data_IF_549905571507
#
_entry.id   IF_549905571507
#
_cell.length_a   1.000
_cell.length_b   1.000
_cell.length_c   1.000
_cell.angle_alpha   90.00
_cell.angle_beta   90.00
_cell.angle_gamma   90.00
#
_symmetry.space_group_name_H-M   'P 1'
#
loop_
_entity.id
_entity.type
_entity.pdbx_description
1 polymer ?
#
# COMPACT_ATOMS: atom_id res chain seq x y z
N UNK A 1 1.58 -34.73 -6.23
CA UNK A 1 0.96 -33.21 -6.04
C UNK A 1 0.13 -33.28 -6.89
N UNK A 2 -1.00 -32.74 -6.61
CA UNK A 2 -2.67 -32.47 -7.28
C UNK A 2 -2.74 -30.80 -7.57
N UNK A 3 -1.51 -30.27 -7.87
CA UNK A 3 -1.65 -28.78 -8.37
C UNK A 3 -2.21 -28.44 -9.91
N UNK A 4 -3.55 -27.77 -9.34
CA UNK A 4 -4.19 -27.50 -10.94
C UNK A 4 -3.04 -26.43 -12.07
N UNK A 5 -2.85 -27.26 -13.22
CA UNK A 5 -2.58 -25.99 -14.01
C UNK A 5 -2.52 -24.39 -13.91
N UNK A 6 -1.91 -23.49 -14.53
CA UNK A 6 -2.08 -21.95 -14.13
C UNK A 6 -1.15 -21.57 -15.05
N UNK A 7 -1.53 -20.96 -16.27
CA UNK A 7 -0.68 -20.08 -16.93
C UNK A 7 0.75 -19.79 -16.20
N UNK A 8 1.59 -19.53 -17.06
CA UNK A 8 2.80 -19.05 -16.33
C UNK A 8 2.10 -17.49 -15.99
N UNK A 9 2.15 -16.89 -17.14
CA UNK A 9 1.43 -15.16 -16.54
C UNK A 9 0.56 -15.23 -15.33
N UNK A 10 -0.03 -16.34 -14.78
CA UNK A 10 -0.50 -15.62 -13.62
C UNK A 10 0.81 -15.59 -12.07
N UNK A 11 1.73 -16.02 -12.73
CA UNK A 11 2.99 -15.79 -11.60
C UNK A 11 3.52 -14.65 -11.27
N UNK A 12 3.36 -13.81 -12.54
CA UNK A 12 3.65 -13.07 -12.67
C UNK A 12 2.84 -11.74 -11.98
N UNK A 13 1.23 -11.87 -11.68
CA UNK A 13 0.74 -10.86 -10.58
C UNK A 13 0.87 -11.69 -9.41
N UNK A 14 1.16 -12.51 -9.04
CA UNK A 14 1.19 -13.16 -7.63
C UNK A 14 2.10 -12.12 -7.28
N UNK A 15 3.75 -12.25 -8.10
CA UNK A 15 4.66 -11.40 -7.82
C UNK A 15 4.53 -10.28 -7.42
N UNK A 16 4.21 -9.55 -8.31
CA UNK A 16 3.39 -8.10 -8.24
C UNK A 16 2.74 -7.68 -7.46
N UNK A 17 1.71 -8.79 -6.98
CA UNK A 17 0.50 -8.32 -5.66
C UNK A 17 1.88 -8.36 -4.58
N UNK A 18 2.43 -9.71 -4.16
CA UNK A 18 3.45 -9.80 -2.99
C UNK A 18 4.53 -8.39 -3.06
N UNK A 19 4.64 -8.03 -3.89
CA UNK A 19 5.53 -7.07 -3.94
C UNK A 19 5.69 -6.01 -3.40
N UNK A 20 4.58 -5.56 -4.23
CA UNK A 20 3.88 -4.26 -3.90
C UNK A 20 3.38 -4.57 -1.97
N UNK A 21 2.56 -5.27 -1.21
CA UNK A 21 1.88 -5.85 -0.18
C UNK A 21 3.56 -6.01 0.75
N UNK A 22 4.94 -6.04 0.15
CA UNK A 22 6.12 -5.64 0.82
C UNK A 22 6.62 -4.68 1.13
N UNK A 23 5.55 -3.47 0.40
CA UNK A 23 6.22 -1.39 0.75
C UNK A 23 7.29 -1.39 -0.76
N UNK A 24 7.36 -2.88 -2.08
CA UNK A 24 8.40 -2.44 -2.96
C UNK A 24 7.66 -1.40 -3.87
N UNK A 25 8.93 -0.87 -4.58
CA UNK A 25 8.48 0.59 -5.65
C UNK A 25 7.99 0.07 -6.96
N UNK A 26 7.56 0.55 -7.79
CA UNK A 26 6.41 0.14 -8.70
C UNK A 26 7.13 0.27 -9.73
N UNK A 27 8.22 0.84 -9.71
CA UNK A 27 9.01 1.26 -11.00
C UNK A 27 10.01 0.14 -10.89
N UNK A 28 10.33 -0.40 -9.61
CA UNK A 28 11.45 -1.52 -9.23
C UNK A 28 10.77 -3.12 -9.69
N UNK A 29 9.61 -2.97 -9.68
CA UNK A 29 8.41 -4.17 -9.92
C UNK A 29 7.84 -4.39 -11.61
N UNK A 30 7.69 -3.07 -11.78
CA UNK A 30 8.17 -3.40 -13.58
C UNK A 30 9.30 -3.29 -14.15
N UNK A 31 10.51 -2.67 -14.09
CA UNK A 31 11.73 -3.32 -14.32
C UNK A 31 11.91 -4.52 -14.37
N UNK A 32 11.75 -5.48 -13.17
CA UNK A 32 11.79 -6.57 -13.05
C UNK A 32 10.89 -7.67 -13.36
N UNK A 33 9.64 -6.75 -14.41
CA UNK A 33 8.89 -7.58 -15.02
C UNK A 33 8.81 -7.44 -16.56
N UNK A 34 9.76 -6.82 -16.85
CA UNK A 34 10.28 -6.58 -18.02
C UNK A 34 9.57 -5.41 -18.86
N UNK A 35 8.99 -4.53 -17.96
CA UNK A 35 7.93 -2.93 -18.48
C UNK A 35 9.49 -1.78 -18.43
N UNK A 36 9.15 -1.17 -19.60
CA UNK A 36 9.79 -0.12 -19.76
C UNK A 36 9.21 0.99 -18.92
N UNK A 37 8.02 0.93 -18.66
CA UNK A 37 7.49 1.90 -17.50
C UNK A 37 6.25 1.47 -16.33
N UNK A 38 6.44 2.15 -14.92
CA UNK A 38 5.84 2.04 -13.96
C UNK A 38 3.76 1.87 -14.48
N UNK A 39 3.53 2.31 -15.56
CA UNK A 39 2.67 3.10 -16.01
C UNK A 39 1.51 1.54 -15.68
N UNK A 40 2.17 0.03 -16.24
CA UNK A 40 1.24 -0.98 -16.31
C UNK A 40 0.97 -1.27 -14.72
N UNK A 41 1.69 -1.25 -13.97
CA UNK A 41 1.48 -1.55 -12.45
C UNK A 41 0.78 -0.91 -11.79
N UNK A 42 0.37 0.72 -11.99
CA UNK A 42 -0.38 2.00 -11.29
C UNK A 42 -1.71 1.74 -12.25
N UNK A 43 -1.72 1.19 -13.74
CA UNK A 43 -2.73 0.72 -13.85
C UNK A 43 -3.58 -0.97 -13.90
N UNK A 44 -2.66 -1.66 -13.19
CA UNK A 44 -3.72 -2.90 -12.94
C UNK A 44 -3.44 -3.07 -11.79
N UNK A 45 -2.67 -2.43 -10.44
CA UNK A 45 -2.77 -2.32 -9.27
C UNK A 45 -3.09 -1.21 -8.35
N UNK A 46 -3.18 0.05 -9.09
CA UNK A 46 -3.73 0.96 -8.21
C UNK A 46 -4.98 1.68 -7.70
N UNK A 47 -5.68 1.33 -7.60
CA UNK A 47 -7.21 0.62 -7.10
C UNK A 47 -6.36 0.07 -5.50
N UNK A 48 -6.07 -0.90 -5.99
CA UNK A 48 -5.24 -2.24 -4.39
C UNK A 48 -4.60 -1.33 -3.65
N UNK A 49 -3.72 -0.28 -4.43
CA UNK A 49 -2.21 0.44 -3.60
C UNK A 49 -3.03 1.38 -2.68
N UNK A 50 -4.06 1.96 -2.97
CA UNK A 50 -4.86 2.97 -2.23
C UNK A 50 -5.72 2.55 -1.14
N UNK A 51 -6.40 0.83 -1.26
CA UNK A 51 -6.81 -0.12 -0.37
C UNK A 51 -6.14 -0.28 0.83
N UNK A 52 -4.67 -0.76 0.30
CA UNK A 52 -3.85 -1.54 1.14
C UNK A 52 -2.67 0.10 1.99
N UNK A 53 -3.19 1.23 1.60
CA UNK A 53 -2.59 2.24 2.37
C UNK A 53 -2.04 2.10 4.12
N UNK A 54 -3.64 1.89 4.64
CA UNK A 54 -3.54 1.73 5.74
C UNK A 54 -2.61 0.52 6.20
N UNK A 55 -2.32 -0.83 5.67
CA UNK A 55 -1.50 -2.20 6.02
C UNK A 55 0.01 -1.29 5.84
N UNK A 56 0.17 -0.69 4.98
CA UNK A 56 1.56 0.30 4.78
C UNK A 56 1.97 0.94 5.88
N UNK A 57 1.03 2.20 6.23
CA UNK A 57 1.51 3.11 7.29
C UNK A 57 1.28 2.24 8.72
N UNK A 58 1.05 1.16 8.84
CA UNK A 58 1.05 0.26 10.40
C UNK A 58 2.73 -0.56 9.83
N UNK A 59 2.90 -0.89 8.75
CA UNK A 59 4.22 -1.53 8.61
C UNK A 59 5.54 -0.06 8.50
N UNK A 60 5.28 1.13 8.06
CA UNK A 60 5.93 2.29 8.36
C UNK A 60 6.07 2.19 9.92
N UNK A 61 4.94 2.42 10.41
CA UNK A 61 5.17 2.98 11.90
C UNK A 61 5.86 2.12 12.60
N UNK A 62 5.62 0.69 12.46
CA UNK A 62 6.59 -0.51 12.64
C UNK A 62 7.87 0.03 13.23
N UNK A 63 8.23 0.20 12.08
CA UNK A 63 9.85 0.45 11.23
C UNK A 63 10.47 1.43 12.02
N UNK A 64 9.54 2.71 11.83
CA UNK A 64 9.54 3.67 12.91
C UNK A 64 10.10 3.95 13.92
N UNK A 65 9.25 2.92 14.42
CA UNK A 65 9.13 3.05 16.13
C UNK A 65 10.55 3.14 17.02
N UNK A 66 11.42 1.86 15.79
CA UNK A 66 12.59 1.91 16.51
C UNK A 66 13.21 3.13 16.52
N UNK A 67 13.52 4.41 15.60
CA UNK A 67 14.26 5.38 15.97
C UNK A 67 13.51 6.47 16.05
N UNK A 68 12.45 6.38 15.97
CA UNK A 68 11.62 7.96 15.85
C UNK A 68 10.91 8.03 16.97
N UNK A 69 11.35 9.37 17.94
CA UNK A 69 10.63 9.64 19.16
C UNK A 69 9.17 9.97 19.25
N UNK A 70 8.56 9.25 19.79
CA UNK A 70 6.71 9.23 20.04
C UNK A 70 6.04 10.63 19.72
N UNK A 71 6.03 11.31 18.59
CA UNK A 71 5.42 12.89 18.37
C UNK A 71 3.60 12.67 19.02
N UNK A 72 3.82 13.90 19.53
CA UNK A 72 1.85 13.50 19.99
C UNK A 72 1.54 14.60 18.39
N UNK A 73 0.56 13.28 18.15
CA UNK A 73 0.24 14.05 17.08
C UNK A 73 -0.67 14.89 17.82
N UNK A 74 -0.88 16.26 17.57
CA UNK A 74 -1.79 17.27 17.81
C UNK A 74 -3.25 16.80 17.48
N UNK A 75 -4.32 16.59 18.10
CA UNK A 75 -5.70 16.49 18.03
C UNK A 75 -6.10 17.60 17.88
N UNK A 76 -5.85 17.94 16.32
CA UNK A 76 -6.98 18.96 15.97
C UNK A 76 -8.62 18.61 16.06
N UNK A 77 -9.41 18.38 17.38
CA UNK A 77 -10.44 18.57 17.67
C UNK A 77 -10.86 19.32 16.63
N UNK A 78 -11.71 18.75 15.40
CA UNK A 78 -12.61 20.03 14.61
C UNK A 78 -13.57 20.52 15.66
N UNK A 79 -13.73 21.38 15.97
CA UNK A 79 -14.35 22.55 16.85
C UNK A 79 -15.91 22.53 15.59
N UNK A 80 -16.75 21.36 15.77
CA UNK A 80 -17.65 21.61 14.89
C UNK A 80 -18.77 20.86 15.32
N UNK A 81 -18.88 20.64 16.21
CA UNK A 81 -19.37 19.81 17.07
C UNK A 81 -20.37 20.43 18.09
N UNK A 82 -19.96 21.74 18.72
CA UNK A 82 -20.22 22.46 19.72
C UNK A 82 -21.69 23.21 19.42
N UNK A 83 -21.88 23.63 17.57
CA UNK A 83 -22.45 24.67 17.22
C UNK A 83 -23.86 23.98 17.29
N UNK A 84 -24.18 22.97 17.21
CA UNK A 84 -25.99 22.10 16.99
C UNK A 84 -26.70 22.37 18.33
N UNK A 85 -26.44 22.69 19.20
CA UNK A 85 -27.19 22.21 20.72
C UNK A 85 -27.43 23.67 20.83
N UNK A 86 -27.42 24.85 20.39
CA UNK A 86 -28.09 26.40 20.42
C UNK A 86 -28.97 26.77 19.24
N UNK A 87 -29.97 26.30 18.87
CA UNK A 87 -31.00 26.96 17.94
C UNK A 87 -32.18 25.95 18.00
#
# INVERSE_FOLDING_TARGET
AGIRHRKAYQSRHTYACWSLSAGANPSFIASQMGHASAQMVFNVYGAWMADSSREQIAMLNQRLADFAPQMPQSLHSSTRALLKSVS
#
